data_IF_159265875311
#
_entry.id   IF_159265875311
#
_cell.length_a   1.000
_cell.length_b   1.000
_cell.length_c   1.000
_cell.angle_alpha   90.00
_cell.angle_beta   90.00
_cell.angle_gamma   90.00
#
_symmetry.space_group_name_H-M   'P 1'
#
loop_
_entity.id
_entity.type
_entity.pdbx_description
1 polymer ?
#
# COMPACT_ATOMS: atom_id res chain seq x y z
N UNK A 1 68.48 -18.33 -17.94
CA UNK A 1 67.58 -17.69 -19.14
C UNK A 1 66.76 -17.40 -18.22
N UNK A 2 65.78 -16.27 -17.81
CA UNK A 2 64.66 -16.15 -17.77
C UNK A 2 64.85 -14.39 -16.97
N UNK A 3 64.09 -13.78 -17.69
CA UNK A 3 64.75 -12.18 -18.13
C UNK A 3 63.47 -11.86 -16.39
N UNK A 4 64.26 -10.69 -16.41
CA UNK A 4 63.67 -9.38 -15.38
C UNK A 4 63.22 -8.53 -16.71
N UNK A 5 61.59 -8.10 -15.93
CA UNK A 5 60.96 -6.78 -16.92
C UNK A 5 60.06 -5.93 -15.59
N UNK A 6 60.54 -4.58 -16.13
CA UNK A 6 60.77 -4.28 -15.03
C UNK A 6 59.34 -3.24 -14.81
N UNK A 7 59.21 -2.72 -13.73
CA UNK A 7 58.55 -1.42 -13.45
C UNK A 7 58.36 -0.44 -14.14
N UNK A 8 57.26 0.03 -14.71
CA UNK A 8 57.06 1.81 -14.80
C UNK A 8 56.12 2.46 -13.81
N UNK A 9 56.85 3.05 -13.02
CA UNK A 9 56.74 5.09 -13.06
C UNK A 9 55.77 5.83 -12.85
N UNK A 10 55.42 5.89 -12.10
CA UNK A 10 54.57 7.04 -11.70
C UNK A 10 54.63 8.16 -12.48
N UNK A 11 53.55 8.31 -13.14
CA UNK A 11 53.13 9.56 -14.01
C UNK A 11 51.46 10.60 -13.26
N UNK A 12 51.98 11.38 -12.33
CA UNK A 12 51.14 12.14 -11.88
C UNK A 12 50.43 12.90 -13.36
N UNK A 13 48.91 12.28 -13.02
CA UNK A 13 47.77 13.04 -13.88
C UNK A 13 47.21 13.47 -12.63
N UNK A 14 47.08 15.21 -12.82
CA UNK A 14 45.83 15.64 -11.62
C UNK A 14 44.52 15.27 -12.83
N UNK A 15 43.20 14.77 -11.71
CA UNK A 15 41.98 14.97 -12.70
C UNK A 15 41.69 16.11 -12.57
N UNK A 16 41.34 16.97 -13.03
CA UNK A 16 40.71 18.12 -13.45
C UNK A 16 39.28 18.20 -12.04
N UNK A 17 39.22 18.79 -10.56
CA UNK A 17 38.38 19.56 -9.72
C UNK A 17 37.49 20.08 -10.79
N UNK A 18 36.36 19.50 -10.96
CA UNK A 18 35.42 20.20 -11.41
C UNK A 18 34.96 21.50 -10.42
N UNK A 19 34.80 22.76 -10.40
CA UNK A 19 34.20 23.21 -9.18
C UNK A 19 32.70 23.21 -9.49
N UNK A 20 32.15 23.24 -8.33
CA UNK A 20 30.52 23.14 -8.03
C UNK A 20 29.92 24.72 -8.25
N UNK A 21 29.21 25.17 -8.86
CA UNK A 21 28.73 26.28 -9.61
C UNK A 21 27.81 26.81 -7.94
N UNK A 22 27.83 28.10 -7.43
CA UNK A 22 27.29 28.61 -6.68
C UNK A 22 26.16 28.39 -6.36
N UNK A 23 25.54 28.22 -5.34
CA UNK A 23 23.94 28.08 -5.11
C UNK A 23 23.36 29.01 -5.78
N UNK A 24 22.91 29.39 -6.79
CA UNK A 24 22.06 29.92 -7.60
C UNK A 24 20.52 29.12 -7.47
N UNK A 25 19.33 29.82 -6.66
CA UNK A 25 18.30 29.64 -6.75
C UNK A 25 17.27 29.04 -8.23
N UNK A 26 16.88 27.79 -8.15
CA UNK A 26 16.51 27.31 -9.40
C UNK A 26 14.75 27.87 -8.76
N UNK A 27 14.57 28.79 -10.37
CA UNK A 27 13.59 29.69 -10.88
C UNK A 27 13.00 28.41 -12.01
N UNK A 28 12.25 27.84 -11.84
CA UNK A 28 11.63 26.83 -12.82
C UNK A 28 10.32 25.88 -12.75
N UNK A 29 9.84 25.34 -13.83
CA UNK A 29 8.57 25.39 -13.27
C UNK A 29 8.13 23.68 -12.08
N UNK A 30 8.32 23.82 -11.03
CA UNK A 30 7.76 22.82 -10.30
C UNK A 30 6.85 23.54 -9.11
N UNK A 31 6.48 24.62 -9.30
CA UNK A 31 5.72 25.24 -8.11
C UNK A 31 4.33 25.36 -8.90
N UNK A 32 3.70 24.46 -9.71
CA UNK A 32 2.15 24.63 -9.98
C UNK A 32 1.56 23.88 -8.51
N UNK A 33 1.04 24.57 -7.90
CA UNK A 33 -0.48 24.58 -7.04
C UNK A 33 -1.13 24.35 -5.98
N UNK A 34 -0.04 24.80 -5.27
CA UNK A 34 -0.45 25.07 -3.50
C UNK A 34 -0.78 26.44 -3.61
N UNK A 35 -2.23 26.85 -4.11
CA UNK A 35 -2.70 28.25 -4.21
C UNK A 35 -2.36 28.39 -2.71
N UNK A 36 -1.39 29.38 -2.39
CA UNK A 36 -1.56 30.03 -1.32
C UNK A 36 -2.99 30.89 -1.06
N UNK A 37 -3.54 30.25 0.08
CA UNK A 37 -4.99 30.77 0.38
C UNK A 37 -4.11 31.63 1.12
N UNK A 38 -4.58 32.70 0.58
CA UNK A 38 -4.34 34.60 1.23
C UNK A 38 -5.43 34.84 2.34
N UNK A 39 -6.45 34.55 1.94
CA UNK A 39 -7.46 34.42 3.15
C UNK A 39 -7.18 33.75 4.58
N UNK A 40 -7.55 34.71 5.29
CA UNK A 40 -7.78 34.45 6.75
C UNK A 40 -9.27 33.72 7.37
N UNK A 41 -9.44 33.25 8.93
CA UNK A 41 -10.84 33.12 9.17
C UNK A 41 -11.36 34.77 9.36
N UNK A 42 -10.69 35.30 9.38
CA UNK A 42 -10.89 36.74 9.53
C UNK A 42 -11.78 37.57 8.36
N UNK A 43 -10.99 36.81 7.03
CA UNK A 43 -11.25 37.42 5.70
C UNK A 43 -12.69 37.26 5.66
N UNK A 44 -12.51 35.27 6.17
CA UNK A 44 -14.27 35.14 5.19
C UNK A 44 -15.42 34.58 6.51
N UNK A 45 -14.46 35.51 7.81
CA UNK A 45 -15.85 35.42 8.59
C UNK A 45 -15.53 36.89 9.45
N UNK A 46 -16.47 37.95 9.34
CA UNK A 46 -16.15 39.50 10.21
C UNK A 46 -16.62 39.06 11.73
N UNK A 47 -15.80 39.26 12.10
CA UNK A 47 -15.46 39.10 14.10
C UNK A 47 -15.17 38.73 14.48
N UNK A 48 -14.26 37.38 13.60
CA UNK A 48 -13.67 36.55 14.53
C UNK A 48 -12.25 37.03 14.49
N UNK A 49 -11.10 36.62 15.81
CA UNK A 49 -9.99 37.06 16.15
C UNK A 49 -8.60 36.85 14.93
N UNK A 50 -9.27 35.58 14.26
CA UNK A 50 -7.80 34.99 13.67
C UNK A 50 -7.60 35.22 12.43
N UNK A 51 -6.49 35.88 12.56
CA UNK A 51 -5.33 36.14 11.61
C UNK A 51 -4.88 35.36 10.49
N UNK A 52 -4.41 34.35 11.23
CA UNK A 52 -3.96 32.96 10.39
C UNK A 52 -4.40 32.48 9.00
N UNK A 53 -3.18 32.93 8.06
CA UNK A 53 -3.79 32.74 6.89
C UNK A 53 -4.14 30.89 6.00
N UNK A 54 -5.69 30.82 6.33
CA UNK A 54 -6.01 29.08 5.74
C UNK A 54 -4.99 28.18 4.90
N UNK A 55 -5.29 27.50 5.58
CA UNK A 55 -4.54 26.18 4.66
C UNK A 55 -6.06 25.57 4.07
N UNK A 56 -5.98 24.74 3.47
CA UNK A 56 -7.16 23.58 2.44
C UNK A 56 -7.89 22.92 4.07
N UNK A 57 -7.33 22.75 5.67
CA UNK A 57 -7.52 22.13 6.17
C UNK A 57 -8.33 23.36 7.25
N UNK A 58 -8.02 24.49 6.93
CA UNK A 58 -8.49 25.30 7.95
C UNK A 58 -9.63 25.91 7.12
N UNK A 59 -10.01 25.70 5.85
CA UNK A 59 -11.15 25.51 5.00
C UNK A 59 -12.16 24.89 4.79
N UNK A 60 -11.56 23.58 6.06
CA UNK A 60 -12.91 22.44 5.58
C UNK A 60 -13.43 22.53 7.51
N UNK A 61 -11.89 23.22 7.90
CA UNK A 61 -12.94 23.52 9.59
C UNK A 61 -13.61 24.65 9.21
N UNK A 62 -13.37 26.14 8.54
CA UNK A 62 -14.02 27.18 8.30
C UNK A 62 -15.91 26.89 7.73
N UNK A 63 -15.98 25.89 6.75
CA UNK A 63 -17.02 25.16 6.39
C UNK A 63 -17.71 24.28 7.11
N UNK A 64 -16.98 22.91 7.54
CA UNK A 64 -17.39 22.27 8.43
C UNK A 64 -17.70 22.14 9.82
N UNK A 65 -16.56 22.69 10.32
CA UNK A 65 -16.56 22.54 12.04
C UNK A 65 -17.90 22.89 12.88
N UNK A 66 -18.23 23.71 12.82
CA UNK A 66 -19.86 23.94 13.25
C UNK A 66 -20.69 22.84 13.37
N UNK A 67 -20.78 21.90 11.88
CA UNK A 67 -21.45 21.25 12.29
C UNK A 67 -21.30 19.74 12.66
N UNK A 68 -19.54 19.23 12.16
CA UNK A 68 -18.92 18.42 13.11
C UNK A 68 -18.97 18.38 14.52
N UNK A 69 -18.79 19.78 14.91
CA UNK A 69 -19.08 19.83 16.71
C UNK A 69 -20.17 19.13 16.94
N UNK A 70 -21.25 20.06 16.57
CA UNK A 70 -22.76 19.47 16.90
C UNK A 70 -22.84 18.02 16.65
N UNK A 71 -22.83 17.64 15.73
CA UNK A 71 -22.70 15.96 15.96
C UNK A 71 -22.05 15.31 16.90
N UNK A 72 -21.03 15.42 17.01
CA UNK A 72 -20.06 15.26 18.35
C UNK A 72 -20.82 15.47 19.97
N UNK A 73 -21.09 16.29 19.84
CA UNK A 73 -22.03 17.08 20.73
C UNK A 73 -23.17 16.56 21.00
N UNK A 74 -23.86 15.87 20.33
CA UNK A 74 -25.46 15.76 20.23
C UNK A 74 -25.98 16.96 20.61
N UNK A 75 -26.36 17.80 19.90
CA UNK A 75 -26.98 19.15 19.85
C UNK A 75 -26.88 19.36 18.91
N UNK A 76 -27.82 21.01 18.48
CA UNK A 76 -28.04 22.19 17.27
C UNK A 76 -26.88 22.76 16.87
N UNK A 77 -26.54 22.62 15.88
CA UNK A 77 -25.40 23.70 15.04
C UNK A 77 -25.63 25.30 15.76
N UNK A 78 -26.58 25.76 16.29
CA UNK A 78 -26.51 26.96 16.69
C UNK A 78 -26.96 26.72 18.29
N UNK A 79 -26.29 25.86 18.88
CA UNK A 79 -26.03 25.88 20.20
C UNK A 79 -25.08 27.03 20.29
N UNK A 80 -24.98 27.37 21.58
CA UNK A 80 -24.05 28.64 22.19
C UNK A 80 -22.87 27.78 22.26
N UNK A 81 -22.90 26.52 23.02
CA UNK A 81 -21.93 25.62 23.25
C UNK A 81 -20.84 24.93 22.17
N UNK A 82 -21.66 25.00 20.60
CA UNK A 82 -21.05 24.64 19.52
C UNK A 82 -20.13 26.26 19.08
N UNK A 83 -20.69 26.97 19.66
CA UNK A 83 -19.96 27.91 18.89
C UNK A 83 -18.94 28.51 19.93
N UNK A 84 -19.18 28.45 21.55
CA UNK A 84 -17.71 28.43 22.58
C UNK A 84 -16.90 27.74 22.39
N UNK A 85 -17.44 26.41 21.92
CA UNK A 85 -15.99 25.10 21.29
C UNK A 85 -15.58 25.48 19.94
N UNK A 86 -16.42 26.01 18.88
CA UNK A 86 -15.60 26.24 17.92
C UNK A 86 -14.78 27.69 18.10
N UNK A 87 -15.37 28.39 18.57
CA UNK A 87 -14.19 29.59 19.03
C UNK A 87 -13.04 29.43 20.38
N UNK A 88 -13.31 28.46 21.23
CA UNK A 88 -11.91 28.18 21.98
C UNK A 88 -11.36 26.95 21.57
N UNK A 89 -11.44 25.69 20.86
CA UNK A 89 -10.92 24.41 20.94
C UNK A 89 -10.31 23.99 19.75
N UNK A 90 -10.81 24.64 18.47
CA UNK A 90 -11.32 23.56 17.37
C UNK A 90 -10.54 23.72 16.19
N UNK A 91 -9.59 25.09 16.08
CA UNK A 91 -8.90 25.44 14.31
C UNK A 91 -7.60 24.86 14.69
N UNK A 92 -6.59 25.10 15.98
CA UNK A 92 -5.45 24.61 15.96
C UNK A 92 -4.91 22.83 16.14
N UNK A 93 -6.29 22.41 16.71
CA UNK A 93 -6.15 20.84 17.26
C UNK A 93 -6.62 19.84 15.90
N UNK A 94 -7.80 20.78 15.47
CA UNK A 94 -7.80 20.13 13.88
C UNK A 94 -7.13 20.29 13.27
N UNK A 95 -6.36 21.24 13.17
CA UNK A 95 -5.02 21.85 11.82
C UNK A 95 -3.84 20.50 12.21
N UNK A 96 -3.94 20.12 13.31
CA UNK A 96 -3.24 19.55 14.00
C UNK A 96 -2.84 17.93 13.54
N UNK A 97 -3.84 17.46 13.68
CA UNK A 97 -4.94 16.28 13.27
C UNK A 97 -4.83 16.24 11.73
N UNK A 98 -5.26 16.80 11.10
CA UNK A 98 -5.26 16.64 9.56
C UNK A 98 -3.74 16.98 9.10
N UNK A 99 -2.94 17.64 9.81
CA UNK A 99 -1.45 17.43 9.19
C UNK A 99 -0.62 16.21 9.86
N UNK A 100 -1.27 15.64 10.74
CA UNK A 100 -0.50 14.79 11.36
C UNK A 100 -1.12 13.43 10.21
N UNK A 101 -2.42 13.32 10.10
CA UNK A 101 -2.77 12.29 9.11
C UNK A 101 -2.46 12.77 7.39
N UNK A 102 -1.96 13.70 7.17
CA UNK A 102 -1.80 13.94 5.71
C UNK A 102 0.24 13.79 5.69
N UNK A 103 0.66 14.18 6.71
CA UNK A 103 2.52 13.50 6.81
C UNK A 103 2.21 12.32 7.00
N UNK A 104 1.30 11.19 7.80
CA UNK A 104 1.18 9.67 7.51
C UNK A 104 1.41 9.52 5.99
N UNK A 105 0.37 10.14 6.13
CA UNK A 105 -0.38 9.59 4.12
C UNK A 105 1.26 9.98 3.30
N UNK A 106 1.44 11.03 3.47
CA UNK A 106 2.85 11.22 2.72
C UNK A 106 3.68 10.54 2.94
N UNK A 107 4.10 10.04 3.76
CA UNK A 107 4.83 9.25 4.21
C UNK A 107 4.73 7.51 3.66
N UNK A 108 3.89 6.96 3.83
CA UNK A 108 3.02 6.53 2.98
C UNK A 108 3.50 5.95 1.76
N UNK A 109 3.25 6.88 0.93
CA UNK A 109 3.22 7.00 -0.27
C UNK A 109 5.14 7.12 -1.15
N UNK A 110 5.34 7.81 -0.11
CA UNK A 110 6.60 8.25 -0.50
C UNK A 110 7.77 6.73 -0.40
N UNK A 111 7.16 6.08 1.16
CA UNK A 111 8.28 4.86 1.85
C UNK A 111 7.62 3.45 1.46
N UNK A 112 6.22 3.17 0.95
CA UNK A 112 5.96 2.46 0.88
C UNK A 112 5.21 1.92 -0.63
N UNK A 113 4.01 2.52 -0.69
CA UNK A 113 3.97 2.84 -1.78
C UNK A 113 4.08 2.63 -3.10
N UNK A 114 4.98 4.08 -3.28
CA UNK A 114 5.62 3.97 -4.42
C UNK A 114 6.75 3.05 -4.75
N UNK A 115 7.56 2.36 -3.95
CA UNK A 115 8.16 1.26 -4.20
C UNK A 115 7.91 0.52 -4.63
N UNK A 116 6.94 0.35 -4.00
CA UNK A 116 6.35 -1.03 -4.56
C UNK A 116 5.68 -1.38 -5.52
N UNK A 117 5.90 -0.66 -6.42
CA UNK A 117 5.85 -0.63 -8.45
C UNK A 117 6.28 -1.30 -8.90
N UNK A 118 7.43 -1.29 -8.28
CA UNK A 118 8.50 -1.94 -8.63
C UNK A 118 8.72 -3.27 -8.30
N UNK A 119 8.71 -3.78 -7.38
CA UNK A 119 8.37 -5.37 -6.36
C UNK A 119 7.05 -5.80 -7.20
N UNK A 120 5.83 -5.39 -7.62
CA UNK A 120 5.05 -5.98 -8.33
C UNK A 120 5.22 -6.11 -9.80
N UNK A 121 5.75 -5.54 -10.47
CA UNK A 121 6.65 -5.52 -11.74
C UNK A 121 7.37 -6.56 -11.79
N UNK A 122 8.52 -6.44 -11.17
CA UNK A 122 9.22 -7.59 -10.99
C UNK A 122 8.35 -9.16 -10.94
N UNK A 123 7.75 -9.10 -9.70
CA UNK A 123 6.84 -10.28 -9.12
C UNK A 123 6.75 -10.81 -10.84
N UNK A 124 5.60 -9.74 -11.32
CA UNK A 124 5.31 -10.21 -12.43
C UNK A 124 5.96 -10.85 -13.36
N UNK A 125 6.51 -10.47 -14.15
CA UNK A 125 7.99 -10.53 -14.77
C UNK A 125 7.96 -12.11 -14.56
N UNK A 126 8.56 -12.21 -13.09
CA UNK A 126 9.25 -13.94 -12.08
C UNK A 126 8.22 -14.67 -12.42
N UNK A 127 6.71 -14.60 -12.44
CA UNK A 127 5.88 -15.38 -12.29
C UNK A 127 5.49 -16.95 -13.15
N UNK A 128 6.68 -16.99 -13.98
CA UNK A 128 6.34 -18.39 -14.52
C UNK A 128 7.97 -19.51 -13.67
N UNK A 129 8.44 -18.44 -13.20
CA UNK A 129 10.12 -19.21 -12.57
C UNK A 129 9.22 -19.69 -10.91
N UNK A 130 8.06 -18.72 -10.71
CA UNK A 130 7.36 -19.34 -9.02
C UNK A 130 6.70 -20.12 -9.84
N UNK A 131 5.62 -20.04 -10.72
CA UNK A 131 5.14 -21.34 -11.22
C UNK A 131 4.53 -21.39 -12.50
N UNK A 132 4.48 -22.85 -13.13
CA UNK A 132 4.27 -22.99 -14.82
C UNK A 132 3.12 -22.31 -15.07
N UNK A 133 1.67 -22.13 -14.18
CA UNK A 133 0.57 -21.50 -14.55
C UNK A 133 0.36 -19.82 -14.79
N UNK A 134 1.84 -19.54 -14.34
CA UNK A 134 1.62 -17.41 -14.45
C UNK A 134 0.97 -16.86 -13.97
N UNK A 135 0.16 -17.94 -13.14
CA UNK A 135 -1.53 -17.04 -12.08
C UNK A 135 -0.78 -16.76 -10.71
N UNK A 136 0.40 -17.30 -10.36
CA UNK A 136 0.97 -16.77 -9.15
C UNK A 136 2.40 -15.84 -9.24
N UNK A 137 2.23 -14.92 -8.06
CA UNK A 137 3.08 -13.88 -8.09
C UNK A 137 3.73 -14.48 -6.81
N UNK A 138 5.32 -13.70 -6.58
CA UNK A 138 5.56 -13.90 -5.66
C UNK A 138 6.66 -12.40 -5.14
N UNK A 139 6.12 -11.74 -3.90
CA UNK A 139 6.77 -10.73 -3.10
C UNK A 139 7.88 -10.75 -2.31
N UNK A 140 9.11 -11.29 -2.78
CA UNK A 140 10.02 -11.66 -2.61
C UNK A 140 10.78 -10.93 -1.47
N UNK A 141 10.52 -9.72 -1.08
CA UNK A 141 10.94 -8.83 -0.27
C UNK A 141 9.70 -8.38 1.19
N UNK A 142 8.51 -9.41 1.24
CA UNK A 142 7.50 -9.51 1.79
C UNK A 142 6.75 -8.75 1.39
N UNK A 143 5.85 -8.86 2.16
CA UNK A 143 4.73 -7.67 2.25
C UNK A 143 4.65 -6.35 1.41
N UNK A 144 3.44 -5.86 1.20
CA UNK A 144 3.53 -4.19 0.18
C UNK A 144 2.33 -3.98 -0.17
N UNK A 145 2.28 -2.74 -0.47
CA UNK A 145 1.01 -2.41 -1.26
C UNK A 145 0.88 -2.83 -2.51
N UNK A 146 0.48 -3.94 -2.89
CA UNK A 146 0.89 -4.63 -4.17
C UNK A 146 -0.79 -4.53 -5.34
N UNK A 147 -1.79 -4.16 -3.92
CA UNK A 147 -3.59 -4.59 -5.22
C UNK A 147 -2.87 -3.31 -6.24
N UNK A 148 -3.01 -1.82 -5.65
CA UNK A 148 -3.35 -0.82 -7.10
C UNK A 148 -2.50 -1.24 -8.15
N UNK A 149 -1.21 -1.56 -7.92
CA UNK A 149 -0.19 -1.66 -8.53
C UNK A 149 -0.17 -2.90 -9.69
N UNK A 150 -0.61 -3.95 -8.93
CA UNK A 150 -1.13 -5.20 -9.61
C UNK A 150 -2.31 -5.04 -11.03
N UNK A 151 -3.22 -4.34 -10.29
CA UNK A 151 -4.73 -4.00 -11.44
C UNK A 151 -3.90 -3.00 -12.77
N UNK A 152 -3.93 -1.74 -12.01
CA UNK A 152 -2.98 -1.11 -13.47
C UNK A 152 -2.11 -1.93 -14.24
N UNK A 153 -0.76 -2.69 -13.39
CA UNK A 153 0.01 -3.58 -14.51
C UNK A 153 -0.82 -4.08 -15.63
N UNK A 154 -1.71 -5.48 -15.10
CA UNK A 154 -2.38 -6.40 -15.31
C UNK A 154 -3.65 -5.35 -16.78
N UNK A 155 -3.95 -4.34 -16.96
CA UNK A 155 -4.69 -3.45 -17.60
C UNK A 155 -3.46 -2.63 -18.87
N UNK A 156 -2.33 -2.64 -18.35
CA UNK A 156 -1.86 -1.72 -19.27
C UNK A 156 -0.94 -2.74 -19.80
N UNK A 157 -0.52 -4.11 -19.26
CA UNK A 157 0.75 -5.45 -19.60
C UNK A 157 -0.44 -6.21 -20.96
N UNK A 158 -1.88 -6.46 -20.11
CA UNK A 158 -2.22 -7.59 -20.37
C UNK A 158 -2.07 -8.47 -20.65
N UNK A 159 -1.82 -9.27 -19.24
CA UNK A 159 -1.02 -10.58 -19.36
C UNK A 159 -2.36 -11.50 -19.86
N UNK A 160 -1.55 -12.58 -20.82
CA UNK A 160 -2.24 -13.69 -20.96
C UNK A 160 -3.36 -14.60 -20.28
N UNK A 161 -2.74 -14.45 -19.19
CA UNK A 161 -3.20 -15.30 -17.62
C UNK A 161 -3.26 -14.26 -16.38
N UNK A 162 -4.54 -13.80 -15.83
CA UNK A 162 -4.92 -12.90 -14.65
C UNK A 162 -3.88 -13.89 -13.45
N UNK A 163 -3.44 -12.86 -12.54
CA UNK A 163 -2.85 -13.09 -11.50
C UNK A 163 -3.67 -13.36 -10.29
N UNK A 164 -4.37 -14.83 -9.71
CA UNK A 164 -5.06 -15.48 -9.07
C UNK A 164 -4.53 -16.04 -7.66
N UNK A 165 -3.04 -15.60 -6.83
CA UNK A 165 -2.49 -15.36 -6.21
C UNK A 165 -1.17 -14.61 -5.48
N UNK A 166 -1.23 -14.37 -4.54
CA UNK A 166 0.07 -13.50 -4.09
C UNK A 166 0.66 -14.34 -3.09
N UNK A 167 1.82 -14.83 -3.14
CA UNK A 167 2.07 -15.03 -2.16
C UNK A 167 3.59 -14.37 -1.40
N UNK A 168 3.77 -14.18 -0.36
CA UNK A 168 4.89 -13.25 0.30
C UNK A 168 4.81 -13.30 2.07
N UNK A 169 5.69 -13.12 2.81
CA UNK A 169 6.63 -13.37 4.00
C UNK A 169 5.88 -12.11 4.73
N UNK A 170 5.13 -12.41 5.65
CA UNK A 170 5.05 -11.15 6.33
C UNK A 170 5.72 -10.96 7.56
N UNK A 171 5.54 -9.76 8.26
CA UNK A 171 6.42 -9.55 9.75
C UNK A 171 7.08 -10.43 10.66
N UNK A 172 6.50 -11.44 10.50
CA UNK A 172 6.61 -12.67 11.69
C UNK A 172 6.94 -13.40 10.59
N UNK A 173 7.90 -13.38 9.65
CA UNK A 173 8.22 -13.99 8.66
C UNK A 173 7.42 -15.21 8.50
N UNK A 174 6.30 -15.28 8.56
CA UNK A 174 4.97 -16.56 8.11
C UNK A 174 4.72 -16.34 6.29
N UNK A 175 4.87 -17.30 5.78
CA UNK A 175 4.26 -17.18 4.29
C UNK A 175 2.68 -16.69 4.30
N UNK A 176 2.06 -15.99 3.50
CA UNK A 176 1.46 -15.63 3.51
C UNK A 176 0.38 -16.14 2.11
N UNK A 177 -0.39 -17.07 1.87
CA UNK A 177 -1.38 -16.82 0.05
C UNK A 177 -2.73 -16.20 0.10
N UNK A 178 -2.68 -14.81 -0.34
CA UNK A 178 -3.55 -13.83 -0.80
C UNK A 178 -4.30 -14.33 -1.91
N UNK A 179 -5.51 -14.42 -1.92
CA UNK A 179 -6.58 -14.29 -3.21
C UNK A 179 -6.23 -13.00 -3.63
N UNK A 180 -5.94 -12.68 -5.22
CA UNK A 180 -6.34 -11.75 -5.56
C UNK A 180 -8.12 -11.36 -5.79
N UNK A 181 -8.86 -9.83 -4.85
CA UNK A 181 -9.94 -9.69 -5.36
C UNK A 181 -10.46 -9.70 -6.60
N UNK A 182 -11.94 -9.68 -7.37
CA UNK A 182 -12.50 -9.01 -8.75
C UNK A 182 -11.98 -8.00 -9.27
N UNK A 183 -11.96 -7.02 -8.68
CA UNK A 183 -11.46 -5.92 -8.66
C UNK A 183 -11.24 -4.82 -7.24
N UNK A 184 -10.86 -3.86 -7.25
CA UNK A 184 -9.84 -3.41 -6.57
C UNK A 184 -10.43 -2.82 -5.04
N UNK A 185 -11.91 -2.44 -4.90
CA UNK A 185 -12.49 -2.49 -4.18
C UNK A 185 -13.35 -4.13 -3.86
N UNK A 186 -13.41 -4.95 -4.38
CA UNK A 186 -14.33 -5.93 -3.95
C UNK A 186 -14.27 -7.27 -3.05
N UNK A 187 -14.81 -7.45 -1.82
CA UNK A 187 -14.65 -8.63 -1.00
C UNK A 187 -15.00 -9.69 -1.52
N UNK A 188 -15.23 -10.09 -3.16
CA UNK A 188 -15.10 -11.51 -3.46
C UNK A 188 -13.14 -11.37 -4.45
N UNK A 189 -12.87 -12.55 -4.06
CA UNK A 189 -11.81 -13.11 -4.63
C UNK A 189 -11.96 -13.62 -5.65
N UNK A 190 -11.01 -13.56 -6.61
CA UNK A 190 -11.11 -13.89 -8.08
C UNK A 190 -11.32 -15.87 -8.26
N UNK A 191 -10.58 -16.31 -7.26
CA UNK A 191 -10.34 -17.87 -6.72
C UNK A 191 -10.08 -17.94 -4.83
N UNK A 192 -11.47 -17.61 -4.10
CA UNK A 192 -11.28 -18.09 -2.88
C UNK A 192 -10.61 -19.61 -2.76
N UNK A 193 -9.55 -19.23 -1.67
CA UNK A 193 -9.34 -20.70 -0.91
C UNK A 193 -10.23 -21.32 -0.22
N UNK A 194 -10.04 -22.70 -0.90
CA UNK A 194 -10.87 -24.27 -0.39
C UNK A 194 -12.02 -23.76 0.38
N UNK A 195 -13.24 -23.93 0.51
CA UNK A 195 -14.90 -24.18 1.49
C UNK A 195 -14.13 -24.79 2.75
N UNK A 196 -13.80 -26.26 2.28
CA UNK A 196 -13.17 -26.86 3.43
C UNK A 196 -12.20 -26.33 4.48
N UNK A 197 -11.27 -25.62 4.02
CA UNK A 197 -10.29 -25.22 4.54
C UNK A 197 -10.27 -24.00 5.37
N UNK A 198 -11.54 -22.78 5.17
CA UNK A 198 -11.87 -21.64 5.81
C UNK A 198 -12.42 -21.72 7.42
N UNK A 199 -11.76 -20.66 7.98
CA UNK A 199 -11.66 -21.16 9.54
C UNK A 199 -10.93 -22.05 10.11
N UNK A 200 -10.34 -23.20 9.54
CA UNK A 200 -9.33 -24.00 10.22
C UNK A 200 -7.92 -23.43 10.20
N UNK A 201 -7.40 -23.91 11.30
CA UNK A 201 -6.39 -23.77 11.95
C UNK A 201 -4.89 -25.08 11.75
N UNK A 202 -3.55 -25.02 11.97
CA UNK A 202 -2.86 -25.67 12.05
C UNK A 202 -3.26 -26.97 12.13
N UNK A 203 -3.19 -28.13 13.10
CA UNK A 203 -3.42 -29.56 12.97
C UNK A 203 -4.85 -29.82 11.74
N UNK A 204 -5.58 -29.25 12.50
CA UNK A 204 -6.86 -29.51 11.70
C UNK A 204 -6.97 -28.61 9.99
N UNK A 205 -6.24 -27.70 9.79
CA UNK A 205 -5.64 -27.19 8.45
C UNK A 205 -4.96 -28.55 8.10
N UNK A 206 -3.86 -28.90 8.69
CA UNK A 206 -3.27 -29.52 7.82
C UNK A 206 -3.68 -31.24 7.33
N UNK A 207 -4.89 -31.88 8.03
CA UNK A 207 -5.52 -32.86 8.05
C UNK A 207 -6.59 -32.57 6.23
N UNK A 208 -7.07 -31.70 6.65
CA UNK A 208 -8.06 -31.24 5.24
C UNK A 208 -7.29 -31.02 4.20
N UNK A 209 -6.10 -30.10 4.23
CA UNK A 209 -5.48 -29.60 3.33
C UNK A 209 -4.46 -30.98 2.35
N UNK A 210 -3.88 -31.53 3.19
CA UNK A 210 -2.91 -32.68 3.02
C UNK A 210 -1.56 -31.69 3.24
N UNK A 211 -1.56 -30.88 3.71
CA UNK A 211 -0.27 -29.82 3.54
C UNK A 211 -0.17 -29.91 4.87
N UNK A 212 1.34 -30.03 5.45
CA UNK A 212 1.50 -30.05 6.61
C UNK A 212 2.18 -28.75 7.38
N UNK A 213 1.68 -27.99 8.12
CA UNK A 213 2.28 -26.77 7.98
C UNK A 213 1.66 -25.37 7.96
N UNK A 214 0.44 -26.22 7.75
CA UNK A 214 -0.85 -24.71 7.61
C UNK A 214 -0.96 -24.11 9.04
N UNK A 215 -0.93 -22.21 8.84
CA UNK A 215 -1.04 -21.70 10.26
C UNK A 215 -2.81 -21.72 10.29
N UNK A 216 -2.98 -20.95 9.62
CA UNK A 216 -4.75 -20.60 9.31
C UNK A 216 -5.06 -20.63 7.80
N UNK A 217 -6.65 -20.37 7.65
CA UNK A 217 -6.96 -20.09 6.39
C UNK A 217 -8.56 -18.71 6.95
N UNK A 218 -8.74 -17.79 6.35
CA UNK A 218 -9.21 -16.98 6.95
C UNK A 218 -11.31 -17.70 6.58
N UNK A 219 -12.27 -17.37 7.07
CA UNK A 219 -13.27 -17.61 7.13
C UNK A 219 -14.23 -17.60 6.15
N UNK A 220 -13.87 -16.59 5.26
CA UNK A 220 -14.37 -16.53 3.94
C UNK A 220 -12.72 -17.20 3.07
N UNK A 221 -11.87 -17.26 3.39
CA UNK A 221 -11.31 -17.90 2.13
C UNK A 221 -10.20 -16.89 1.32
N UNK A 222 -10.18 -15.43 1.84
CA UNK A 222 -9.81 -14.19 0.98
C UNK A 222 -7.82 -14.80 1.26
N UNK A 223 -7.70 -15.32 1.99
CA UNK A 223 -6.41 -15.33 2.71
C UNK A 223 -5.81 -16.41 3.47
N UNK A 224 -5.16 -17.32 3.41
CA UNK A 224 -4.34 -18.48 4.30
C UNK A 224 -2.56 -18.15 4.88
N UNK A 225 -2.40 -18.61 5.61
CA UNK A 225 -1.03 -18.91 6.08
C UNK A 225 -0.08 -19.80 6.09
N UNK A 226 0.81 -19.89 6.02
CA UNK A 226 2.15 -21.17 5.92
C UNK A 226 3.37 -21.01 6.29
N UNK A 227 3.75 -22.05 7.18
CA UNK A 227 5.08 -21.76 7.80
C UNK A 227 6.09 -21.87 6.88
N UNK A 228 5.87 -22.14 5.16
CA UNK A 228 7.27 -22.32 4.28
C UNK A 228 6.87 -21.68 3.38
N UNK A 229 7.51 -21.30 2.08
CA UNK A 229 7.39 -21.08 1.02
C UNK A 229 6.28 -21.78 0.60
N UNK A 230 7.47 -22.68 0.16
CA UNK A 230 6.94 -24.37 -0.49
C UNK A 230 5.19 -24.60 0.00
N UNK A 231 4.74 -24.71 0.81
CA UNK A 231 3.48 -24.86 1.44
C UNK A 231 2.25 -23.70 1.36
N UNK A 232 2.70 -22.84 1.03
CA UNK A 232 1.75 -21.73 0.91
C UNK A 232 1.56 -22.22 -0.96
N UNK A 233 2.74 -22.03 -1.45
CA UNK A 233 2.69 -22.33 -3.20
C UNK A 233 1.72 -23.54 -3.35
N UNK A 234 1.59 -25.03 -2.54
CA UNK A 234 1.19 -25.68 -2.41
C UNK A 234 -0.55 -25.31 -2.49
N UNK A 235 -0.73 -24.65 -1.26
CA UNK A 235 -2.12 -23.78 -1.14
C UNK A 235 -2.69 -23.30 -2.14
N UNK A 236 -1.95 -22.35 -3.22
CA UNK A 236 -2.28 -22.08 -3.84
C UNK A 236 -2.78 -22.52 -5.31
N UNK A 237 -1.33 -24.07 -5.51
CA UNK A 237 -1.33 -24.77 -6.59
C UNK A 237 -2.63 -25.85 -6.64
N UNK A 238 -2.95 -26.55 -4.98
CA UNK A 238 -4.63 -26.89 -4.66
C UNK A 238 -5.35 -26.18 -5.07
N UNK A 239 -5.30 -25.14 -5.01
CA UNK A 239 -6.79 -24.19 -5.31
C UNK A 239 -6.75 -23.76 -6.24
N UNK A 240 -5.86 -23.66 -7.20
CA UNK A 240 -6.20 -23.79 -9.15
C UNK A 240 -6.37 -24.99 -9.21
N UNK A 241 -5.69 -25.82 -8.72
CA UNK A 241 -6.44 -27.14 -9.70
C UNK A 241 -8.01 -27.83 -9.07
N UNK A 242 -8.52 -27.19 -7.76
CA UNK A 242 -10.12 -27.50 -8.05
C UNK A 242 -10.80 -26.16 -9.26
N UNK A 243 -10.18 -24.89 -9.36
CA UNK A 243 -10.81 -24.16 -10.35
C UNK A 243 -10.83 -25.44 -11.59
N UNK A 244 -10.15 -26.32 -12.24
CA UNK A 244 -10.28 -27.33 -13.56
C UNK A 244 -10.80 -28.43 -13.06
N UNK A 245 -11.26 -28.94 -11.52
CA UNK A 245 -12.21 -29.65 -11.25
C UNK A 245 -13.49 -29.49 -11.68
N UNK A 246 -14.36 -29.86 -12.62
CA UNK A 246 -16.07 -29.74 -12.43
C UNK A 246 -16.52 -30.38 -11.40
N UNK A 247 -16.96 -29.42 -10.61
CA UNK A 247 -17.69 -30.34 -9.19
C UNK A 247 -18.84 -31.05 -10.03
N UNK A 248 -18.37 -32.31 -9.92
CA UNK A 248 -19.81 -33.11 -10.03
C UNK A 248 -20.55 -32.98 -8.89
N UNK A 249 -22.00 -32.06 -9.66
CA UNK A 249 -23.07 -32.38 -8.76
C UNK A 249 -24.25 -33.57 -8.55
N UNK A 250 -23.40 -34.17 -7.58
CA UNK A 250 -24.02 -35.82 -6.85
C UNK A 250 -25.36 -35.03 -6.18
N UNK A 251 -26.30 -34.98 -6.48
CA UNK A 251 -27.63 -35.16 -5.95
C UNK A 251 -27.93 -36.55 -4.95
N UNK A 252 -28.33 -36.35 -3.83
CA UNK A 252 -29.48 -37.02 -3.18
C UNK A 252 -30.62 -36.26 -3.63
#
# INVERSE_FOLDING_TARGET
GGPRIDAPTDVGGRSPSCPLPPHTGLTGPTAVLLRTFAETMSSLCPGKPWQTKLSSAGLVYLHFGHKLLAYLLGTSEEDSVVGTIYDKAGFKRAMALVQEEFLQRLDFYQHSWLPARALVEEALAQRFQVDPSGEIVELAKGGCPWKEHLYHLESVLSPPVAITFVIYTDQAGQWRVQCVPKEPHSFQSRLPLPEPWRGLRDEALDQVSGIPGGIFVHASGFIGGHRTREGALSMARATLAQRLTPISLANP
#
